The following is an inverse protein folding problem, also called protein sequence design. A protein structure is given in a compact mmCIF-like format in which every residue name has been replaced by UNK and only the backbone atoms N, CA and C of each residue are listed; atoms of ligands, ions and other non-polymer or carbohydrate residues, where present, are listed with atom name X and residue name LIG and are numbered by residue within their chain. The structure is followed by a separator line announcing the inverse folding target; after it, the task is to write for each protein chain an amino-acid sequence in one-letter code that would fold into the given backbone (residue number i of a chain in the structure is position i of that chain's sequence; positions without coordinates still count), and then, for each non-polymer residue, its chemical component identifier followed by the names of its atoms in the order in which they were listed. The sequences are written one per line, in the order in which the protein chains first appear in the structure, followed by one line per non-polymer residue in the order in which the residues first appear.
data_IF_829735305254
#
_entry.id   IF_829735305254
#
_cell.length_a   1.000
_cell.length_b   1.000
_cell.length_c   1.000
_cell.angle_alpha   90.00
_cell.angle_beta   90.00
_cell.angle_gamma   90.00
#
_symmetry.space_group_name_H-M   'P 1'
#
loop_
_entity.id
_entity.type
_entity.pdbx_description
1 polymer ?
2 polymer ?
3 polymer ?
4 non-polymer ?
5 non-polymer ?
6 water ?
#
loop_
_entity_poly.entity_id
_entity_poly.type
_entity_poly.pdbx_seq_one_letter_code
_entity_poly.pdbx_strand_id
2 'polydeoxyribonucleotide' '(DG)(DG)(DG)(DT)(DT)(DT)(DC)(DC)(DA)(DC)(DT)(DT)(DA)(DT)(DT)(DC)(DA)(DC)(DC)(DT)(DT)(DT)(DT)(DT)(DA)(DG)' ?
3 'polydeoxyribonucleotide' '(DC)(DC)(DT)(DA)(DA)(DA)(DA)(DA)(DG)(DG)(DT)(DG)(DA)(DA)(DT)(DA)(DA)(DG)(DT)(DG)(DG)(DA)(DA)(DA)(DC)(DC)' ?
#
# COMPACT_ATOMS: atom_id res chain seq x y z
N UNK A 7 12.12 -1.39 16.29
CA UNK A 7 12.67 -0.14 15.81
C UNK A 7 11.50 0.78 15.42
N UNK A 8 11.79 1.95 14.89
CA UNK A 8 10.76 2.84 14.34
C UNK A 8 10.95 2.94 12.83
N UNK A 9 9.85 3.05 12.10
CA UNK A 9 9.87 2.76 10.67
C UNK A 9 10.64 3.83 9.91
N UNK A 10 11.56 3.42 9.08
CA UNK A 10 12.21 4.35 8.15
C UNK A 10 11.14 5.16 7.40
N UNK A 11 11.36 6.45 7.19
CA UNK A 11 10.29 7.29 6.64
C UNK A 11 10.00 6.99 5.17
N UNK A 12 11.00 6.57 4.39
CA UNK A 12 10.73 6.16 3.00
C UNK A 12 10.03 4.81 2.93
N UNK A 13 10.34 3.89 3.84
CA UNK A 13 9.54 2.66 3.96
C UNK A 13 8.11 3.03 4.24
N UNK A 14 7.94 3.92 5.20
CA UNK A 14 6.60 4.31 5.61
C UNK A 14 5.80 4.86 4.43
N UNK A 15 6.40 5.76 3.64
CA UNK A 15 5.66 6.30 2.50
C UNK A 15 5.36 5.21 1.48
N UNK A 16 6.31 4.31 1.23
CA UNK A 16 6.03 3.18 0.37
C UNK A 16 4.88 2.32 0.88
N UNK A 17 4.85 2.06 2.18
CA UNK A 17 3.72 1.31 2.74
C UNK A 17 2.43 2.07 2.57
N UNK A 18 2.49 3.40 2.69
CA UNK A 18 1.29 4.24 2.59
C UNK A 18 0.80 4.34 1.15
N UNK A 19 1.73 4.44 0.20
CA UNK A 19 1.37 4.31 -1.20
C UNK A 19 0.62 3.00 -1.47
N UNK A 20 0.93 1.95 -0.71
CA UNK A 20 0.27 0.68 -0.93
C UNK A 20 -1.04 0.53 -0.13
N UNK A 21 -1.05 0.89 1.16
CA UNK A 21 -2.16 0.58 2.04
C UNK A 21 -2.89 1.79 2.61
N UNK A 22 -2.35 3.00 2.44
CA UNK A 22 -2.92 4.16 3.11
C UNK A 22 -4.21 4.65 2.49
N UNK A 23 -4.85 5.57 3.21
CA UNK A 23 -6.05 6.17 2.66
C UNK A 23 -6.29 7.50 3.34
N UNK A 24 -6.63 8.53 2.57
CA UNK A 24 -7.01 9.83 3.09
C UNK A 24 -8.53 9.92 3.18
N UNK A 25 -9.05 10.56 4.23
CA UNK A 25 -10.51 10.65 4.33
C UNK A 25 -10.95 12.09 4.54
N UNK A 26 -12.11 12.41 3.98
CA UNK A 26 -12.73 13.71 4.15
C UNK A 26 -14.20 13.42 4.34
N UNK A 27 -14.67 13.58 5.59
CA UNK A 27 -16.06 13.39 5.89
C UNK A 27 -16.79 14.74 5.83
N UNK A 28 -17.93 14.75 5.15
CA UNK A 28 -18.81 15.91 5.07
C UNK A 28 -20.18 15.39 5.46
N UNK A 29 -20.58 15.59 6.71
CA UNK A 29 -21.70 14.88 7.33
C UNK A 29 -22.91 15.80 7.49
N UNK A 30 -24.04 15.42 6.89
CA UNK A 30 -25.29 16.08 7.23
C UNK A 30 -25.37 16.20 8.75
N UNK A 31 -25.76 17.38 9.24
CA UNK A 31 -25.74 17.58 10.69
C UNK A 31 -26.72 18.69 11.07
N UNK A 32 -27.66 18.38 11.98
CA UNK A 32 -28.56 19.40 12.51
C UNK A 32 -27.90 20.24 13.61
N UNK A 33 -27.00 19.63 14.41
CA UNK A 33 -26.33 20.31 15.52
C UNK A 33 -25.18 21.24 15.08
N UNK A 34 -24.71 21.14 13.84
CA UNK A 34 -23.71 22.09 13.34
C UNK A 34 -24.39 23.38 12.90
N UNK A 35 -23.67 24.50 13.06
CA UNK A 35 -24.16 25.77 12.55
C UNK A 35 -24.40 25.70 11.04
N UNK A 36 -23.35 25.34 10.28
CA UNK A 36 -23.42 25.31 8.83
C UNK A 36 -24.29 24.19 8.30
N UNK A 37 -24.80 23.32 9.17
CA UNK A 37 -25.56 22.17 8.74
C UNK A 37 -24.75 20.96 8.39
N UNK A 38 -23.41 21.05 8.45
CA UNK A 38 -22.54 19.92 8.21
C UNK A 38 -21.33 20.03 9.12
N UNK A 39 -20.90 18.90 9.68
CA UNK A 39 -19.65 18.83 10.38
C UNK A 39 -18.67 18.04 9.52
N UNK A 40 -17.38 18.30 9.71
CA UNK A 40 -16.41 17.59 8.90
C UNK A 40 -15.40 16.88 9.79
N UNK A 41 -14.61 16.05 9.12
CA UNK A 41 -13.52 15.30 9.72
C UNK A 41 -12.57 14.94 8.58
N UNK A 42 -11.28 15.14 8.81
CA UNK A 42 -10.22 14.99 7.83
C UNK A 42 -9.11 14.13 8.44
N UNK A 43 -8.47 13.27 7.63
CA UNK A 43 -7.41 12.47 8.21
C UNK A 43 -6.79 11.49 7.24
N UNK A 44 -5.97 10.62 7.81
CA UNK A 44 -5.28 9.60 7.06
C UNK A 44 -5.40 8.30 7.84
N UNK A 45 -5.51 7.18 7.12
CA UNK A 45 -5.80 5.94 7.82
C UNK A 45 -5.24 4.73 7.09
N UNK A 46 -5.04 3.67 7.85
CA UNK A 46 -4.50 2.40 7.39
C UNK A 46 -5.30 1.31 8.09
N UNK A 47 -5.77 0.34 7.31
CA UNK A 47 -6.49 -0.80 7.86
C UNK A 47 -5.78 -2.07 7.43
N UNK A 48 -5.38 -2.88 8.39
CA UNK A 48 -4.70 -4.11 8.08
C UNK A 48 -5.37 -5.23 8.85
N UNK A 49 -5.11 -6.44 8.40
CA UNK A 49 -5.39 -7.62 9.20
C UNK A 49 -4.73 -7.52 10.59
N UNK A 50 -5.42 -8.09 11.58
CA UNK A 50 -4.91 -8.13 12.96
C UNK A 50 -3.46 -8.58 13.08
N UNK A 51 -2.99 -9.51 12.23
CA UNK A 51 -1.65 -10.04 12.39
C UNK A 51 -0.56 -8.98 12.28
N UNK A 52 -0.86 -7.85 11.63
CA UNK A 52 0.09 -6.77 11.43
C UNK A 52 -0.28 -5.53 12.24
N UNK A 53 -1.06 -5.71 13.31
CA UNK A 53 -1.25 -4.64 14.27
C UNK A 53 0.08 -3.98 14.61
N UNK A 54 1.18 -4.74 14.61
CA UNK A 54 2.45 -4.19 15.05
C UNK A 54 2.92 -3.07 14.14
N UNK A 55 2.74 -3.23 12.82
CA UNK A 55 3.12 -2.18 11.89
C UNK A 55 2.45 -0.88 12.30
N UNK A 56 1.14 -0.95 12.58
CA UNK A 56 0.38 0.24 12.91
C UNK A 56 0.85 0.87 14.21
N UNK A 57 1.16 0.03 15.21
CA UNK A 57 1.70 0.58 16.45
C UNK A 57 3.05 1.22 16.18
N UNK A 58 3.87 0.60 15.33
CA UNK A 58 5.16 1.18 15.01
C UNK A 58 5.00 2.55 14.34
N UNK A 59 4.00 2.68 13.46
CA UNK A 59 3.75 3.97 12.81
C UNK A 59 3.27 4.99 13.83
N UNK A 60 2.28 4.60 14.64
CA UNK A 60 1.73 5.50 15.64
C UNK A 60 2.83 6.10 16.50
N UNK A 61 3.78 5.25 16.93
CA UNK A 61 4.86 5.71 17.81
C UNK A 61 5.94 6.42 17.02
N UNK A 62 6.04 6.17 15.72
CA UNK A 62 7.05 6.84 14.89
C UNK A 62 6.63 8.29 14.62
N UNK A 63 5.38 8.48 14.21
CA UNK A 63 4.79 9.80 14.04
C UNK A 63 4.31 10.39 15.36
N UNK A 64 4.07 9.56 16.36
CA UNK A 64 3.55 10.02 17.64
C UNK A 64 2.21 10.73 17.45
N UNK A 65 1.40 10.23 16.50
CA UNK A 65 0.01 10.63 16.36
C UNK A 65 -0.81 9.40 15.98
N UNK A 66 -2.14 9.58 15.99
CA UNK A 66 -3.07 8.56 15.54
C UNK A 66 -3.57 7.67 16.67
N UNK A 67 -4.78 7.10 16.45
CA UNK A 67 -5.43 6.19 17.39
C UNK A 67 -5.63 4.85 16.70
N UNK A 68 -5.51 3.78 17.49
CA UNK A 68 -5.71 2.42 17.00
C UNK A 68 -7.03 1.88 17.51
N UNK A 69 -7.81 1.28 16.62
CA UNK A 69 -9.04 0.59 16.94
C UNK A 69 -9.16 -0.69 16.10
N UNK A 70 -9.94 -1.63 16.62
CA UNK A 70 -10.34 -2.79 15.83
C UNK A 70 -11.26 -2.33 14.70
N UNK A 71 -11.22 -3.06 13.59
CA UNK A 71 -12.09 -2.84 12.43
C UNK A 71 -12.76 -4.18 12.11
N UNK A 72 -13.80 -4.53 12.88
CA UNK A 72 -14.28 -5.90 12.85
C UNK A 72 -13.35 -6.78 13.67
N UNK A 73 -13.56 -8.09 13.56
CA UNK A 73 -12.86 -9.05 14.39
C UNK A 73 -11.56 -9.52 13.79
N UNK A 74 -11.32 -9.25 12.51
CA UNK A 74 -10.15 -9.75 11.80
C UNK A 74 -9.25 -8.65 11.29
N UNK A 75 -9.58 -7.40 11.56
CA UNK A 75 -8.74 -6.31 11.07
C UNK A 75 -8.68 -5.22 12.12
N UNK A 76 -7.71 -4.35 11.95
CA UNK A 76 -7.45 -3.27 12.88
C UNK A 76 -6.99 -2.09 12.04
N UNK A 77 -7.17 -0.88 12.56
CA UNK A 77 -6.92 0.32 11.78
C UNK A 77 -6.16 1.33 12.61
N UNK A 78 -5.32 2.12 11.94
CA UNK A 78 -4.74 3.34 12.48
C UNK A 78 -5.43 4.52 11.81
N UNK A 79 -6.00 5.40 12.64
CA UNK A 79 -6.77 6.54 12.19
C UNK A 79 -6.15 7.80 12.78
N UNK A 80 -5.97 8.82 11.95
CA UNK A 80 -5.38 10.10 12.36
C UNK A 80 -6.30 11.19 11.85
N UNK A 81 -7.11 11.78 12.74
CA UNK A 81 -7.98 12.87 12.32
C UNK A 81 -7.97 14.09 13.24
N UNK A 82 -7.36 14.01 14.44
CA UNK A 82 -7.08 15.14 15.30
C UNK A 82 -6.34 16.26 14.54
N UNK A 83 -7.02 17.39 14.34
CA UNK A 83 -6.59 18.36 13.34
C UNK A 83 -5.15 18.79 13.54
N UNK A 84 -4.76 19.11 14.77
CA UNK A 84 -3.37 19.50 14.99
C UNK A 84 -2.44 18.40 14.48
N UNK A 85 -2.81 17.14 14.69
CA UNK A 85 -1.93 16.03 14.35
C UNK A 85 -1.80 15.86 12.85
N UNK A 86 -2.74 16.36 12.04
CA UNK A 86 -2.54 16.30 10.60
C UNK A 86 -1.27 17.00 10.15
N UNK A 87 -0.75 17.95 10.93
CA UNK A 87 0.48 18.61 10.50
C UNK A 87 1.64 17.64 10.40
N UNK A 88 1.65 16.57 11.20
CA UNK A 88 2.73 15.58 11.11
C UNK A 88 2.61 14.77 9.82
N UNK A 89 1.39 14.44 9.42
CA UNK A 89 1.14 13.79 8.12
C UNK A 89 1.71 14.64 6.99
N UNK A 90 1.29 15.91 6.91
CA UNK A 90 1.73 16.79 5.83
C UNK A 90 3.24 16.95 5.87
N UNK A 91 3.79 17.25 7.04
CA UNK A 91 5.23 17.37 7.13
C UNK A 91 5.90 16.10 6.62
N UNK A 92 5.32 14.94 6.93
CA UNK A 92 5.94 13.70 6.42
C UNK A 92 5.82 13.61 4.90
N UNK A 93 4.62 13.86 4.35
CA UNK A 93 4.45 13.65 2.92
C UNK A 93 5.01 14.79 2.08
N UNK A 94 5.31 15.95 2.67
CA UNK A 94 6.07 16.94 1.92
C UNK A 94 7.52 16.50 1.75
N UNK A 95 8.09 15.89 2.78
CA UNK A 95 9.49 15.49 2.70
C UNK A 95 9.64 14.20 1.92
N UNK A 96 8.70 13.27 2.12
CA UNK A 96 8.81 11.91 1.60
C UNK A 96 7.55 11.64 0.78
N UNK A 97 7.45 12.19 -0.43
CA UNK A 97 6.16 12.19 -1.13
C UNK A 97 5.81 10.82 -1.70
N UNK A 98 4.50 10.52 -1.63
CA UNK A 98 3.90 9.43 -2.38
C UNK A 98 4.18 9.59 -3.87
N UNK A 99 4.17 8.47 -4.59
CA UNK A 99 4.38 8.48 -6.04
C UNK A 99 3.28 7.81 -6.84
N UNK A 100 2.27 7.20 -6.21
CA UNK A 100 1.19 6.58 -6.99
C UNK A 100 0.10 7.60 -7.23
N UNK A 101 -1.00 7.15 -7.84
CA UNK A 101 -2.17 8.03 -7.95
C UNK A 101 -2.59 8.55 -6.59
N UNK A 102 -2.29 7.81 -5.52
CA UNK A 102 -2.66 8.28 -4.19
C UNK A 102 -2.07 9.64 -3.87
N UNK A 103 -0.99 10.04 -4.56
CA UNK A 103 -0.47 11.40 -4.40
C UNK A 103 -1.55 12.43 -4.69
N UNK A 104 -2.39 12.18 -5.70
CA UNK A 104 -3.53 13.06 -5.96
C UNK A 104 -4.49 13.13 -4.80
N UNK A 105 -4.70 12.01 -4.10
CA UNK A 105 -5.62 12.09 -2.95
C UNK A 105 -4.98 12.84 -1.81
N UNK A 106 -3.66 12.72 -1.67
CA UNK A 106 -2.96 13.51 -0.68
C UNK A 106 -3.07 15.01 -0.98
N UNK A 107 -2.99 15.39 -2.26
CA UNK A 107 -3.01 16.81 -2.56
C UNK A 107 -4.36 17.41 -2.18
N UNK A 108 -5.44 16.65 -2.38
CA UNK A 108 -6.77 17.14 -2.00
C UNK A 108 -6.90 17.21 -0.47
N UNK A 109 -6.48 16.16 0.23
CA UNK A 109 -6.39 16.20 1.67
C UNK A 109 -5.73 17.50 2.14
N UNK A 110 -4.67 17.92 1.45
CA UNK A 110 -3.91 19.10 1.84
C UNK A 110 -4.68 20.39 1.60
N UNK A 111 -5.38 20.48 0.46
CA UNK A 111 -6.26 21.61 0.22
C UNK A 111 -7.39 21.70 1.25
N UNK A 112 -7.96 20.57 1.62
CA UNK A 112 -8.97 20.58 2.67
C UNK A 112 -8.35 20.96 4.01
N UNK A 113 -7.07 20.65 4.21
CA UNK A 113 -6.47 21.05 5.47
C UNK A 113 -6.43 22.56 5.60
N UNK A 114 -5.97 23.25 4.56
CA UNK A 114 -5.99 24.70 4.60
C UNK A 114 -7.40 25.23 4.89
N UNK A 115 -8.40 24.69 4.21
CA UNK A 115 -9.75 25.22 4.41
C UNK A 115 -10.13 25.19 5.89
N UNK A 116 -9.73 24.14 6.60
CA UNK A 116 -10.10 24.02 8.00
C UNK A 116 -9.14 24.73 8.95
N UNK A 117 -7.86 24.81 8.58
CA UNK A 117 -6.91 25.56 9.39
C UNK A 117 -7.35 27.01 9.56
N UNK A 118 -8.00 27.60 8.54
CA UNK A 118 -8.60 28.92 8.59
C UNK A 118 -10.03 28.90 9.11
N UNK A 119 -10.50 27.76 9.61
CA UNK A 119 -11.84 27.61 10.15
C UNK A 119 -12.91 27.94 9.11
N UNK A 120 -12.53 28.07 7.83
CA UNK A 120 -13.52 28.31 6.79
C UNK A 120 -14.56 27.21 6.68
N UNK A 121 -14.34 26.04 7.29
CA UNK A 121 -15.30 24.95 7.15
C UNK A 121 -16.58 25.19 7.93
N UNK A 122 -16.61 26.25 8.76
CA UNK A 122 -17.85 26.62 9.41
C UNK A 122 -18.73 27.45 8.46
N UNK A 123 -18.19 28.51 7.86
CA UNK A 123 -18.99 29.34 6.98
C UNK A 123 -19.51 28.51 5.79
N UNK A 124 -20.72 28.85 5.33
CA UNK A 124 -21.33 28.09 4.24
C UNK A 124 -20.38 27.96 3.04
N UNK A 125 -19.74 29.06 2.65
CA UNK A 125 -18.82 28.98 1.51
C UNK A 125 -17.69 28.00 1.78
N UNK A 126 -17.29 27.85 3.06
CA UNK A 126 -16.19 26.94 3.37
C UNK A 126 -16.53 25.49 3.08
N UNK A 127 -17.77 25.08 3.37
CA UNK A 127 -18.20 23.72 3.08
C UNK A 127 -18.32 23.49 1.58
N UNK A 128 -18.73 24.51 0.84
CA UNK A 128 -18.82 24.35 -0.61
C UNK A 128 -17.46 24.03 -1.20
N UNK A 129 -16.37 24.57 -0.62
CA UNK A 129 -15.06 24.22 -1.19
C UNK A 129 -14.62 22.81 -0.77
N UNK A 130 -14.90 22.41 0.47
CA UNK A 130 -14.60 21.05 0.91
C UNK A 130 -15.29 20.03 0.02
N UNK A 131 -16.53 20.29 -0.38
CA UNK A 131 -17.25 19.38 -1.26
C UNK A 131 -16.60 19.35 -2.64
N UNK A 132 -16.34 20.53 -3.20
CA UNK A 132 -15.62 20.60 -4.46
C UNK A 132 -14.37 19.71 -4.40
N UNK A 133 -13.56 19.91 -3.37
CA UNK A 133 -12.37 19.10 -3.12
C UNK A 133 -12.74 17.61 -3.04
N UNK A 134 -13.67 17.27 -2.13
CA UNK A 134 -14.04 15.88 -1.89
C UNK A 134 -14.56 15.18 -3.15
N UNK A 135 -15.10 15.91 -4.11
CA UNK A 135 -15.66 15.28 -5.30
C UNK A 135 -14.62 14.49 -6.07
N UNK A 136 -13.33 14.79 -5.90
CA UNK A 136 -12.27 14.13 -6.65
C UNK A 136 -11.35 13.33 -5.74
N UNK A 137 -11.68 13.22 -4.46
CA UNK A 137 -10.94 12.40 -3.53
C UNK A 137 -11.53 10.99 -3.52
N UNK A 138 -10.65 9.99 -3.70
CA UNK A 138 -11.08 8.60 -3.64
C UNK A 138 -12.36 8.38 -4.45
N UNK A 139 -13.42 7.93 -3.81
CA UNK A 139 -14.63 7.58 -4.55
C UNK A 139 -15.57 8.76 -4.72
N UNK A 140 -15.23 9.92 -4.21
CA UNK A 140 -15.93 11.14 -4.55
C UNK A 140 -17.19 11.34 -3.73
N UNK A 141 -18.09 12.14 -4.30
CA UNK A 141 -19.27 12.57 -3.57
C UNK A 141 -20.32 11.46 -3.56
N UNK A 142 -20.95 11.28 -2.41
CA UNK A 142 -22.08 10.37 -2.31
C UNK A 142 -23.24 10.92 -3.15
N UNK A 143 -24.18 10.04 -3.46
CA UNK A 143 -25.41 10.51 -4.07
C UNK A 143 -26.04 11.62 -3.25
N UNK A 144 -26.19 11.38 -1.93
CA UNK A 144 -26.78 12.39 -1.06
C UNK A 144 -26.06 13.74 -1.20
N UNK A 145 -24.74 13.69 -1.34
CA UNK A 145 -23.96 14.92 -1.41
C UNK A 145 -24.15 15.64 -2.75
N UNK A 146 -24.24 14.89 -3.86
CA UNK A 146 -24.45 15.53 -5.16
C UNK A 146 -25.78 16.27 -5.20
N UNK A 147 -26.82 15.73 -4.52
CA UNK A 147 -28.09 16.44 -4.40
C UNK A 147 -27.92 17.71 -3.58
N UNK A 148 -27.33 17.61 -2.40
CA UNK A 148 -27.14 18.82 -1.61
C UNK A 148 -26.36 19.89 -2.36
N UNK A 149 -25.58 19.52 -3.36
CA UNK A 149 -24.76 20.56 -4.00
C UNK A 149 -24.74 20.42 -5.51
N UNK A 150 -25.90 20.25 -6.16
CA UNK A 150 -25.88 19.98 -7.61
C UNK A 150 -25.29 21.12 -8.41
N UNK A 151 -25.12 22.30 -7.81
CA UNK A 151 -24.44 23.42 -8.42
C UNK A 151 -22.92 23.27 -8.36
N UNK A 152 -22.40 22.07 -8.06
CA UNK A 152 -20.97 21.85 -7.98
C UNK A 152 -20.40 21.45 -9.32
N UNK A 153 -19.32 22.13 -9.71
CA UNK A 153 -18.47 21.72 -10.81
C UNK A 153 -17.04 21.81 -10.27
N UNK A 154 -16.31 20.70 -10.35
CA UNK A 154 -14.96 20.57 -9.83
C UNK A 154 -13.99 20.28 -10.98
N UNK A 155 -12.78 20.82 -10.87
CA UNK A 155 -11.78 20.67 -11.93
C UNK A 155 -11.34 19.22 -12.10
N UNK A 156 -11.11 18.82 -13.36
CA UNK A 156 -10.62 17.49 -13.65
C UNK A 156 -9.31 17.22 -12.90
N UNK A 157 -9.04 15.95 -12.66
CA UNK A 157 -7.92 15.53 -11.82
C UNK A 157 -6.76 15.07 -12.69
N UNK A 158 -5.62 15.74 -12.56
CA UNK A 158 -4.39 15.30 -13.21
C UNK A 158 -4.06 13.86 -12.87
N UNK A 159 -3.54 13.13 -13.84
CA UNK A 159 -2.90 11.86 -13.56
C UNK A 159 -1.50 12.08 -12.97
N UNK A 160 -1.21 11.35 -11.89
CA UNK A 160 0.11 11.30 -11.27
C UNK A 160 1.02 10.43 -12.13
N UNK A 161 2.26 10.90 -12.31
CA UNK A 161 3.28 10.06 -12.92
C UNK A 161 4.61 10.40 -12.25
N UNK A 162 5.00 9.57 -11.29
CA UNK A 162 6.20 9.77 -10.51
C UNK A 162 6.95 8.46 -10.47
N UNK A 163 8.28 8.56 -10.47
CA UNK A 163 9.10 7.35 -10.51
C UNK A 163 9.52 6.94 -9.10
N UNK A 164 9.99 5.71 -8.99
CA UNK A 164 10.43 5.16 -7.71
C UNK A 164 11.61 5.97 -7.18
N UNK A 165 11.48 6.56 -5.99
CA UNK A 165 12.58 7.43 -5.48
C UNK A 165 13.78 6.67 -4.96
N UNK A 166 13.64 5.43 -4.51
CA UNK A 166 14.76 4.69 -3.91
C UNK A 166 14.24 3.34 -3.42
N UNK A 167 15.19 2.48 -3.04
CA UNK A 167 14.88 1.12 -2.58
C UNK A 167 14.11 1.09 -1.26
N UNK A 168 14.26 2.10 -0.39
CA UNK A 168 13.46 2.12 0.83
C UNK A 168 11.97 2.21 0.49
N UNK A 169 11.59 3.17 -0.38
CA UNK A 169 10.20 3.23 -0.86
C UNK A 169 9.75 1.87 -1.38
N UNK A 170 10.60 1.22 -2.19
CA UNK A 170 10.23 -0.07 -2.75
C UNK A 170 9.97 -1.08 -1.65
N UNK A 171 10.80 -1.09 -0.59
CA UNK A 171 10.60 -2.08 0.48
C UNK A 171 9.26 -1.87 1.18
N UNK A 172 8.87 -0.61 1.39
CA UNK A 172 7.60 -0.33 2.04
C UNK A 172 6.43 -0.70 1.14
N UNK A 173 6.52 -0.35 -0.15
CA UNK A 173 5.51 -0.70 -1.14
C UNK A 173 5.42 -2.21 -1.32
N UNK A 174 6.55 -2.90 -1.36
CA UNK A 174 6.51 -4.35 -1.44
C UNK A 174 6.00 -4.97 -0.14
N UNK A 175 6.30 -4.37 1.00
CA UNK A 175 5.67 -4.81 2.26
C UNK A 175 4.15 -4.79 2.18
N UNK A 176 3.58 -3.95 1.30
CA UNK A 176 2.16 -3.90 1.11
C UNK A 176 1.64 -4.89 0.07
N UNK A 177 2.18 -4.80 -1.17
CA UNK A 177 1.63 -5.42 -2.37
C UNK A 177 2.38 -6.69 -2.82
N UNK A 178 3.49 -7.02 -2.21
CA UNK A 178 4.31 -8.08 -2.75
C UNK A 178 3.85 -9.48 -2.36
N UNK A 179 4.37 -10.47 -3.08
CA UNK A 179 4.14 -11.87 -2.75
C UNK A 179 5.42 -12.63 -2.98
N UNK A 180 5.89 -13.33 -1.96
CA UNK A 180 7.05 -14.23 -2.09
C UNK A 180 6.51 -15.65 -2.08
N UNK A 181 6.73 -16.35 -3.17
CA UNK A 181 5.97 -17.55 -3.44
C UNK A 181 6.87 -18.69 -3.87
N UNK A 182 6.54 -19.88 -3.38
CA UNK A 182 7.26 -21.11 -3.70
C UNK A 182 6.32 -21.98 -4.50
N UNK A 183 6.60 -22.10 -5.78
CA UNK A 183 5.71 -22.78 -6.71
C UNK A 183 6.19 -24.22 -6.89
N UNK A 184 5.29 -25.17 -6.71
CA UNK A 184 5.59 -26.59 -6.82
C UNK A 184 4.87 -27.13 -8.05
N UNK A 185 5.64 -27.47 -9.08
CA UNK A 185 5.13 -27.82 -10.39
C UNK A 185 5.22 -29.33 -10.59
N UNK A 186 4.15 -29.92 -11.15
CA UNK A 186 4.13 -31.34 -11.50
C UNK A 186 4.90 -31.59 -12.79
N UNK A 187 5.82 -32.56 -12.78
CA UNK A 187 6.71 -32.75 -13.93
C UNK A 187 7.65 -33.94 -13.89
N UNK A 189 7.48 -38.51 -13.70
CA UNK A 189 7.86 -37.15 -13.30
C UNK A 189 9.22 -37.15 -12.55
N UNK A 190 9.66 -38.36 -12.14
CA UNK A 190 11.04 -38.67 -11.73
C UNK A 190 11.60 -37.69 -10.70
N UNK A 191 11.12 -37.81 -9.47
CA UNK A 191 11.19 -36.78 -8.43
C UNK A 191 9.80 -36.16 -8.37
N UNK A 192 9.35 -35.66 -9.52
CA UNK A 192 7.95 -35.32 -9.73
C UNK A 192 7.51 -33.95 -9.30
N UNK A 193 8.46 -33.06 -8.98
CA UNK A 193 8.16 -31.72 -8.50
C UNK A 193 9.32 -30.79 -8.87
N UNK A 194 9.05 -29.86 -9.77
CA UNK A 194 9.97 -28.77 -10.04
C UNK A 194 9.70 -27.65 -9.05
N UNK A 195 10.74 -27.19 -8.37
CA UNK A 195 10.64 -26.07 -7.45
C UNK A 195 10.95 -24.77 -8.20
N UNK A 196 10.06 -23.79 -8.09
CA UNK A 196 10.22 -22.53 -8.80
C UNK A 196 9.84 -21.37 -7.89
N UNK A 197 10.78 -20.48 -7.66
CA UNK A 197 10.50 -19.29 -6.86
C UNK A 197 9.82 -18.24 -7.71
N UNK A 198 8.80 -17.60 -7.16
CA UNK A 198 8.13 -16.51 -7.84
C UNK A 198 8.06 -15.31 -6.92
N UNK A 199 8.34 -14.14 -7.48
CA UNK A 199 8.13 -12.88 -6.80
C UNK A 199 7.12 -12.08 -7.61
N UNK A 200 6.14 -11.47 -6.95
CA UNK A 200 5.25 -10.58 -7.67
C UNK A 200 4.96 -9.34 -6.86
N UNK A 201 4.51 -8.32 -7.58
CA UNK A 201 3.99 -7.10 -7.02
C UNK A 201 2.71 -6.78 -7.78
N UNK A 202 1.62 -6.54 -7.07
CA UNK A 202 0.28 -6.41 -7.65
C UNK A 202 -0.27 -4.98 -7.54
N UNK A 203 -0.87 -4.51 -8.63
CA UNK A 203 -1.35 -3.13 -8.69
C UNK A 203 -2.27 -2.85 -9.87
N UNK A 204 -3.37 -2.15 -9.58
CA UNK A 204 -4.30 -1.68 -10.59
C UNK A 204 -3.57 -1.01 -11.76
N UNK A 205 -4.20 -1.09 -12.95
CA UNK A 205 -3.66 -0.47 -14.15
C UNK A 205 -3.49 1.04 -14.02
N UNK A 206 -4.29 1.71 -13.19
CA UNK A 206 -4.10 3.15 -13.07
C UNK A 206 -2.64 3.53 -12.80
N UNK A 207 -1.81 2.62 -12.26
CA UNK A 207 -0.40 2.94 -12.08
C UNK A 207 0.48 2.05 -12.95
N UNK A 208 -0.03 1.75 -14.15
CA UNK A 208 0.72 1.00 -15.15
C UNK A 208 2.11 1.58 -15.38
N UNK A 209 2.25 2.91 -15.41
CA UNK A 209 3.58 3.47 -15.68
C UNK A 209 4.56 3.03 -14.61
N UNK A 210 4.20 3.21 -13.36
CA UNK A 210 5.07 2.76 -12.28
C UNK A 210 5.34 1.26 -12.39
N UNK A 211 4.30 0.48 -12.73
CA UNK A 211 4.48 -0.98 -12.81
C UNK A 211 5.43 -1.36 -13.94
N UNK A 212 5.32 -0.71 -15.10
CA UNK A 212 6.29 -0.98 -16.18
C UNK A 212 7.71 -0.60 -15.76
N UNK A 213 7.86 0.51 -15.01
CA UNK A 213 9.19 0.97 -14.66
C UNK A 213 9.97 -0.03 -13.84
N UNK A 214 9.27 -1.01 -13.23
CA UNK A 214 9.92 -1.96 -12.33
C UNK A 214 10.86 -2.87 -13.08
N UNK A 215 10.61 -3.09 -14.36
CA UNK A 215 11.46 -4.01 -15.10
C UNK A 215 12.85 -3.41 -15.23
N UNK A 216 12.92 -2.11 -15.53
CA UNK A 216 14.17 -1.37 -15.61
C UNK A 216 14.72 -1.05 -14.24
N UNK A 217 13.84 -0.74 -13.29
CA UNK A 217 14.33 -0.38 -11.96
C UNK A 217 15.08 -1.53 -11.33
N UNK A 218 14.57 -2.76 -11.47
CA UNK A 218 15.12 -3.92 -10.80
C UNK A 218 15.94 -4.78 -11.72
N UNK A 219 15.91 -4.46 -13.02
CA UNK A 219 16.68 -5.19 -14.03
C UNK A 219 16.18 -6.58 -14.39
N UNK A 220 14.88 -6.84 -14.25
CA UNK A 220 14.35 -8.18 -14.51
C UNK A 220 12.82 -8.13 -14.49
N UNK A 221 12.21 -9.27 -14.84
CA UNK A 221 10.79 -9.42 -14.67
C UNK A 221 9.99 -9.02 -15.91
N UNK A 222 8.68 -9.20 -15.81
CA UNK A 222 7.76 -9.02 -16.92
C UNK A 222 6.41 -8.65 -16.34
N UNK A 223 5.63 -7.92 -17.11
CA UNK A 223 4.30 -7.50 -16.70
C UNK A 223 3.32 -8.55 -17.21
N UNK A 224 2.41 -9.00 -16.35
CA UNK A 224 1.32 -9.89 -16.72
C UNK A 224 0.00 -9.18 -16.43
N UNK A 225 -0.86 -9.06 -17.45
CA UNK A 225 -2.15 -8.43 -17.25
C UNK A 225 -3.13 -9.46 -16.69
N UNK A 226 -3.98 -9.01 -15.77
CA UNK A 226 -4.86 -9.89 -15.03
C UNK A 226 -6.28 -9.34 -15.03
N UNK A 227 -7.26 -10.25 -14.91
CA UNK A 227 -8.65 -9.82 -14.91
C UNK A 227 -9.48 -10.68 -13.97
N UNK A 228 -10.61 -10.11 -13.58
CA UNK A 228 -11.63 -10.75 -12.73
C UNK A 228 -12.91 -9.94 -12.88
N UNK A 229 -13.99 -10.60 -13.30
CA UNK A 229 -15.25 -9.90 -13.65
C UNK A 229 -14.86 -8.76 -14.58
N UNK A 230 -15.31 -7.54 -14.32
CA UNK A 230 -15.02 -6.43 -15.18
C UNK A 230 -13.78 -5.67 -14.74
N UNK A 231 -13.03 -6.20 -13.79
CA UNK A 231 -11.90 -5.48 -13.24
C UNK A 231 -10.61 -5.98 -13.86
N UNK A 232 -9.61 -5.11 -13.82
CA UNK A 232 -8.29 -5.35 -14.40
C UNK A 232 -7.21 -4.86 -13.47
N UNK A 233 -6.05 -5.46 -13.58
CA UNK A 233 -4.92 -5.06 -12.78
C UNK A 233 -3.68 -5.71 -13.36
N UNK A 234 -2.55 -5.52 -12.68
CA UNK A 234 -1.25 -5.87 -13.23
C UNK A 234 -0.41 -6.57 -12.18
N UNK A 235 0.38 -7.54 -12.64
CA UNK A 235 1.44 -8.14 -11.87
C UNK A 235 2.77 -7.83 -12.54
N UNK A 236 3.73 -7.35 -11.76
CA UNK A 236 5.15 -7.48 -12.07
C UNK A 236 5.64 -8.84 -11.54
N UNK A 237 6.21 -9.66 -12.43
CA UNK A 237 6.61 -10.99 -12.00
C UNK A 237 8.06 -11.28 -12.32
N UNK A 238 8.73 -11.98 -11.41
CA UNK A 238 10.07 -12.53 -11.62
C UNK A 238 10.01 -14.04 -11.36
N UNK A 239 10.42 -14.84 -12.34
CA UNK A 239 10.48 -16.30 -12.18
C UNK A 239 11.82 -16.89 -12.55
N UNK A 240 12.81 -16.09 -12.93
CA UNK A 240 14.16 -16.56 -13.24
C UNK A 240 15.00 -16.63 -11.97
N UNK A 241 15.49 -17.81 -11.63
CA UNK A 241 16.10 -17.97 -10.30
C UNK A 241 17.27 -17.01 -10.13
N UNK A 242 18.17 -16.94 -11.12
CA UNK A 242 19.30 -16.04 -10.99
C UNK A 242 18.85 -14.60 -10.70
N UNK A 243 17.81 -14.11 -11.38
CA UNK A 243 17.36 -12.74 -11.12
C UNK A 243 16.83 -12.63 -9.70
N UNK A 244 16.05 -13.62 -9.27
CA UNK A 244 15.55 -13.64 -7.90
C UNK A 244 16.70 -13.71 -6.92
N UNK A 245 17.68 -14.58 -7.19
CA UNK A 245 18.79 -14.76 -6.26
C UNK A 245 19.77 -13.58 -6.32
N UNK A 246 20.01 -13.02 -7.50
CA UNK A 246 20.99 -11.96 -7.57
C UNK A 246 20.38 -10.57 -7.57
N UNK A 247 19.10 -10.43 -7.87
CA UNK A 247 18.58 -9.07 -8.00
C UNK A 247 17.49 -8.75 -7.00
N UNK A 248 16.60 -9.68 -6.69
CA UNK A 248 15.48 -9.37 -5.79
C UNK A 248 15.89 -9.53 -4.33
N UNK A 249 16.49 -10.67 -4.02
CA UNK A 249 16.84 -10.98 -2.63
C UNK A 249 17.80 -9.96 -2.05
N UNK A 250 18.86 -9.53 -2.73
CA UNK A 250 19.73 -8.51 -2.12
C UNK A 250 19.01 -7.20 -1.87
N UNK A 251 18.01 -6.83 -2.68
CA UNK A 251 17.35 -5.55 -2.46
C UNK A 251 16.65 -5.55 -1.11
N UNK A 252 15.90 -6.61 -0.80
CA UNK A 252 15.19 -6.67 0.47
C UNK A 252 16.05 -7.15 1.61
N UNK A 253 17.22 -7.69 1.30
CA UNK A 253 18.22 -7.84 2.36
C UNK A 253 18.78 -6.50 2.79
N UNK A 254 19.10 -5.61 1.84
CA UNK A 254 19.61 -4.27 2.16
C UNK A 254 18.53 -3.32 2.66
N UNK A 255 17.25 -3.65 2.42
CA UNK A 255 16.11 -2.73 2.61
C UNK A 255 14.98 -3.58 3.20
N UNK A 256 14.85 -3.56 4.52
CA UNK A 256 14.13 -4.63 5.20
C UNK A 256 12.62 -4.46 5.13
N UNK A 257 11.94 -5.53 4.73
CA UNK A 257 10.49 -5.58 4.75
C UNK A 257 9.97 -5.50 6.16
N UNK A 258 8.69 -5.12 6.28
CA UNK A 258 8.00 -5.02 7.56
C UNK A 258 6.70 -5.83 7.53
N UNK A 259 6.18 -6.08 8.75
CA UNK A 259 5.03 -6.94 8.95
C UNK A 259 5.40 -8.42 8.86
N UNK A 260 4.38 -9.26 9.01
CA UNK A 260 4.49 -10.70 8.81
C UNK A 260 5.13 -11.04 7.47
N UNK A 261 5.00 -10.16 6.46
CA UNK A 261 5.58 -10.52 5.17
C UNK A 261 7.12 -10.61 5.23
N UNK A 262 7.77 -9.97 6.21
CA UNK A 262 9.20 -10.22 6.36
C UNK A 262 9.47 -11.70 6.65
N UNK A 263 8.63 -12.34 7.46
CA UNK A 263 8.83 -13.76 7.72
C UNK A 263 8.68 -14.60 6.46
N UNK A 264 7.72 -14.27 5.60
CA UNK A 264 7.60 -15.04 4.36
C UNK A 264 8.78 -14.78 3.45
N UNK A 265 9.30 -13.56 3.46
CA UNK A 265 10.53 -13.31 2.71
C UNK A 265 11.65 -14.17 3.22
N UNK A 266 11.81 -14.24 4.56
CA UNK A 266 12.93 -14.98 5.15
C UNK A 266 12.85 -16.45 4.81
N UNK A 267 11.64 -17.02 4.84
CA UNK A 267 11.46 -18.39 4.38
C UNK A 267 11.73 -18.55 2.89
N UNK A 268 11.25 -17.61 2.09
CA UNK A 268 11.60 -17.58 0.66
C UNK A 268 13.10 -17.68 0.46
N UNK A 269 13.87 -16.93 1.26
CA UNK A 269 15.33 -16.93 1.13
C UNK A 269 15.92 -18.27 1.53
N UNK A 270 15.34 -18.95 2.53
CA UNK A 270 15.80 -20.30 2.85
C UNK A 270 15.65 -21.23 1.63
N UNK A 271 14.50 -21.19 0.96
CA UNK A 271 14.31 -22.03 -0.23
C UNK A 271 15.31 -21.66 -1.30
N UNK A 272 15.58 -20.36 -1.47
CA UNK A 272 16.55 -19.91 -2.48
C UNK A 272 17.92 -20.54 -2.22
N UNK A 273 18.39 -20.46 -0.97
CA UNK A 273 19.68 -21.06 -0.63
C UNK A 273 19.71 -22.54 -1.01
N UNK A 274 18.60 -23.25 -0.77
CA UNK A 274 18.54 -24.66 -1.14
C UNK A 274 18.53 -24.87 -2.65
N UNK A 275 17.93 -23.97 -3.42
CA UNK A 275 17.96 -24.13 -4.87
C UNK A 275 19.35 -23.87 -5.39
N UNK A 276 19.99 -22.83 -4.87
CA UNK A 276 21.33 -22.49 -5.29
C UNK A 276 22.29 -23.65 -5.05
N UNK A 277 22.06 -24.42 -3.97
CA UNK A 277 22.90 -25.59 -3.65
C UNK A 277 22.40 -26.88 -4.32
N UNK A 278 21.41 -26.82 -5.21
CA UNK A 278 20.88 -27.97 -5.95
C UNK A 278 20.17 -28.95 -5.03
N UNK A 279 19.97 -28.60 -3.77
CA UNK A 279 19.22 -29.45 -2.87
C UNK A 279 17.75 -29.60 -3.28
N UNK A 280 17.26 -28.73 -4.18
CA UNK A 280 15.87 -28.88 -4.61
C UNK A 280 15.67 -30.05 -5.58
N UNK A 281 16.76 -30.57 -6.13
CA UNK A 281 16.77 -31.74 -6.99
C UNK A 281 16.95 -33.06 -6.23
N UNK A 282 17.13 -33.01 -4.91
CA UNK A 282 17.17 -34.22 -4.09
C UNK A 282 15.85 -34.41 -3.35
N UNK A 283 15.55 -35.66 -3.02
CA UNK A 283 14.32 -35.94 -2.28
C UNK A 283 14.27 -35.17 -0.96
N UNK A 284 15.35 -35.23 -0.18
CA UNK A 284 15.36 -34.63 1.16
C UNK A 284 15.18 -33.11 1.11
N UNK A 285 15.93 -32.45 0.24
CA UNK A 285 15.74 -31.02 0.03
C UNK A 285 14.32 -30.68 -0.42
N UNK A 286 13.77 -31.47 -1.35
CA UNK A 286 12.38 -31.26 -1.77
C UNK A 286 11.43 -31.31 -0.57
N UNK A 287 11.61 -32.31 0.29
CA UNK A 287 10.78 -32.38 1.49
C UNK A 287 10.95 -31.15 2.34
N UNK A 288 12.18 -30.70 2.55
CA UNK A 288 12.37 -29.49 3.34
C UNK A 288 11.62 -28.31 2.71
N UNK A 289 11.60 -28.23 1.38
CA UNK A 289 10.96 -27.09 0.73
C UNK A 289 9.46 -27.16 0.90
N UNK A 290 8.87 -28.34 0.71
CA UNK A 290 7.46 -28.51 0.99
C UNK A 290 7.11 -28.05 2.41
N UNK A 291 7.94 -28.38 3.39
CA UNK A 291 7.67 -27.97 4.76
C UNK A 291 7.70 -26.45 4.89
N UNK A 292 8.73 -25.80 4.33
CA UNK A 292 8.77 -24.34 4.32
C UNK A 292 7.53 -23.77 3.63
N UNK A 293 7.21 -24.28 2.43
CA UNK A 293 6.08 -23.74 1.70
C UNK A 293 4.81 -23.85 2.53
N UNK A 294 4.62 -25.01 3.19
CA UNK A 294 3.46 -25.26 4.02
C UNK A 294 3.23 -24.13 5.03
N UNK A 295 4.31 -23.64 5.67
CA UNK A 295 4.14 -22.66 6.74
C UNK A 295 4.28 -21.21 6.29
N UNK A 296 4.23 -20.93 4.99
CA UNK A 296 4.38 -19.57 4.48
C UNK A 296 3.02 -18.96 4.18
N UNK A 297 3.02 -17.65 3.98
CA UNK A 297 1.86 -16.98 3.44
C UNK A 297 0.56 -17.41 4.14
N UNK A 298 -0.39 -17.97 3.38
CA UNK A 298 -1.67 -18.35 4.00
C UNK A 298 -1.51 -19.48 5.01
N UNK A 299 -0.44 -20.25 4.93
CA UNK A 299 -0.21 -21.35 5.84
C UNK A 299 0.44 -21.00 7.16
N UNK A 300 0.90 -19.76 7.33
CA UNK A 300 1.54 -19.39 8.59
C UNK A 300 0.57 -19.61 9.74
X LIG D 1 -0.85 -5.91 2.11
X LIG E 1 -2.86 -0.77 -2.77
X LIG F 1 19.23 2.72 -7.90
X LIG F 1 17.83 2.35 -8.15
X LIG F 1 17.74 1.29 -9.23
X LIG F 1 18.51 1.67 -10.40
X LIG F 1 19.82 2.30 -10.23
X LIG F 1 19.80 3.34 -9.11
X LIG F 1 18.27 0.83 -11.54
X LIG F 1 18.33 1.57 -12.86
X LIG F 1 19.10 0.78 -13.74
X LIG F 1 19.23 3.66 -6.77
X LIG F 1 19.36 2.82 -5.49
X LIG F 1 18.89 3.78 -4.05
X LIG F 1 20.07 3.92 -3.20
X LIG F 1 18.40 5.07 -4.51
X LIG F 1 17.91 3.04 -3.26
X LIG F 1 17.27 3.23 -8.45
X LIG F 1 17.39 1.97 -7.24
X LIG F 1 16.69 1.16 -9.52
X LIG F 1 18.11 0.34 -8.84
X LIG F 1 20.11 2.78 -11.16
X LIG F 1 20.56 1.54 -10.00
X LIG F 1 19.19 4.20 -9.40
X LIG F 1 20.81 3.68 -8.90
X LIG F 1 17.28 0.38 -11.44
X LIG F 1 19.00 0.02 -11.54
X LIG F 1 18.82 2.54 -12.73
X LIG F 1 17.34 1.71 -13.27
X LIG F 1 19.38 -0.04 -13.28
X LIG F 1 20.07 4.35 -6.85
X LIG F 1 18.31 4.22 -6.75
X LIG F 1 18.73 1.94 -5.57
X LIG F 1 20.39 2.48 -5.39
#
# INVERSE_FOLDING_TARGET
MASSRRESINPWILTGFADAEGSFLLRIRNNNKSSVGYSTELGFQITLHNKDKSILENIQSTWKVGVIANSGDNAVSLKVTRFEDLKVIIDHFEKYPLITQKLGDYKLFKQAFSVMENKEHLKENGIKELVRIKAKLNWGLTDELKKAFPENISKERSLINKNIPNFKWLAGFTSGEGNFFVNLIKSKSKLGVQVQLRFTITQHIKDKNLMNSLITYLGCGYITEKNKSEFSWLDFSVTKFSDINDKIIPVFQENTLIGVKLEDFEDWCKVAKLIEEKKHLTESGLDEIKKIKLNMNKGR
CA CA
CA CA
EPE N1 C2 C3 N4 C5 C6 C7 C8 O8 C9 C10 S O1S O2S O3S H21 H22 H31 H32 H51 H52 H61 H62 H71 H72 H81 H82 HO8 H91 H92 H101 H102
#
